data_IF_287869287301
#
_entry.id   IF_287869287301
#
_cell.length_a   1.000
_cell.length_b   1.000
_cell.length_c   1.000
_cell.angle_alpha   90.00
_cell.angle_beta   90.00
_cell.angle_gamma   90.00
#
_symmetry.space_group_name_H-M   'P 1'
#
loop_
_entity.id
_entity.type
_entity.pdbx_description
1 polymer ?
#
# COMPACT_ATOMS: atom_id res chain seq x y z
N UNK A 1 19.00 -20.50 -22.39
CA UNK A 1 17.60 -20.04 -22.25
C UNK A 1 17.18 -20.92 -20.53
N UNK A 2 17.55 -22.06 -20.05
CA UNK A 2 17.50 -22.22 -18.55
C UNK A 2 17.58 -20.81 -17.70
N UNK A 3 19.58 -20.54 -18.03
CA UNK A 3 19.50 -19.07 -17.16
C UNK A 3 18.51 -18.14 -17.22
N UNK A 4 17.76 -16.92 -18.27
CA UNK A 4 16.63 -16.46 -18.47
C UNK A 4 15.16 -16.95 -17.83
N UNK A 5 14.89 -18.68 -17.74
CA UNK A 5 14.09 -18.78 -16.97
C UNK A 5 14.32 -18.94 -15.44
N UNK A 6 15.42 -18.91 -14.82
CA UNK A 6 15.93 -18.41 -13.48
C UNK A 6 15.63 -17.09 -13.61
N UNK A 7 15.75 -16.26 -14.10
CA UNK A 7 16.05 -14.55 -14.19
C UNK A 7 14.20 -14.12 -14.45
N UNK A 8 13.33 -15.10 -15.51
CA UNK A 8 12.06 -14.72 -14.76
C UNK A 8 11.50 -15.09 -13.76
N UNK A 9 12.09 -15.89 -12.85
CA UNK A 9 11.64 -16.26 -11.97
C UNK A 9 12.09 -15.62 -10.65
N UNK A 10 13.75 -14.96 -10.99
CA UNK A 10 13.49 -13.95 -9.83
C UNK A 10 12.86 -12.63 -10.28
N UNK A 11 12.14 -12.59 -10.90
CA UNK A 11 11.10 -11.14 -11.42
C UNK A 11 9.75 -11.80 -10.90
N UNK A 12 9.23 -12.99 -11.15
CA UNK A 12 7.94 -13.30 -11.60
C UNK A 12 7.67 -14.22 -10.47
N UNK A 13 8.17 -14.80 -9.63
CA UNK A 13 8.20 -15.62 -8.44
C UNK A 13 7.29 -16.98 -9.40
N UNK A 14 6.92 -16.71 -10.13
CA UNK A 14 6.27 -18.16 -10.99
C UNK A 14 6.64 -17.90 -12.72
N UNK A 15 6.31 -19.13 -13.28
CA UNK A 15 6.44 -18.95 -14.70
C UNK A 15 5.91 -20.07 -15.24
N UNK A 16 5.11 -19.59 -16.46
CA UNK A 16 4.18 -21.11 -16.68
C UNK A 16 4.99 -22.02 -18.32
N UNK A 17 4.07 -22.95 -18.46
CA UNK A 17 5.25 -23.67 -19.39
C UNK A 17 4.82 -23.04 -20.96
N UNK A 18 3.25 -22.41 -21.09
CA UNK A 18 3.00 -21.77 -21.80
C UNK A 18 3.79 -20.03 -22.63
N UNK A 19 3.94 -19.81 -21.26
CA UNK A 19 5.38 -18.33 -21.42
C UNK A 19 6.15 -18.60 -21.84
N UNK A 20 7.01 -19.78 -21.13
CA UNK A 20 8.36 -19.96 -21.91
C UNK A 20 8.51 -20.41 -22.78
N UNK A 21 7.13 -21.16 -23.42
CA UNK A 21 7.59 -21.58 -24.70
C UNK A 21 7.07 -20.41 -26.09
N UNK A 22 6.31 -19.59 -25.41
CA UNK A 22 6.17 -18.33 -26.36
C UNK A 22 7.25 -17.17 -26.56
N UNK A 23 7.73 -17.11 -24.97
CA UNK A 23 9.04 -16.27 -25.07
C UNK A 23 10.37 -16.67 -25.86
N UNK A 24 10.65 -18.32 -25.56
CA UNK A 24 11.70 -18.49 -26.51
C UNK A 24 11.44 -19.04 -27.37
N UNK A 25 10.38 -19.96 -28.52
CA UNK A 25 9.91 -19.92 -29.43
C UNK A 25 9.81 -21.83 -29.79
N UNK A 26 9.98 -21.88 -28.31
CA UNK A 26 10.29 -23.65 -28.63
C UNK A 26 8.64 -24.19 -28.40
N UNK A 27 8.63 -25.65 -28.10
CA UNK A 27 7.64 -26.57 -27.42
C UNK A 27 7.15 -26.52 -26.12
N UNK A 28 6.09 -26.45 -26.15
CA UNK A 28 5.64 -26.93 -24.65
C UNK A 28 6.65 -28.46 -23.83
N UNK A 29 6.84 -28.96 -24.49
CA UNK A 29 7.50 -30.33 -24.23
C UNK A 29 9.17 -29.74 -23.87
N UNK A 30 9.56 -29.26 -24.79
CA UNK A 30 10.97 -28.51 -24.46
C UNK A 30 11.09 -27.31 -23.13
N UNK A 31 9.81 -26.50 -22.98
CA UNK A 31 9.72 -25.98 -21.73
C UNK A 31 9.53 -26.77 -20.65
N UNK A 32 8.39 -27.78 -20.63
CA UNK A 32 9.26 -28.76 -19.45
C UNK A 32 9.82 -29.99 -19.16
N UNK A 33 10.90 -30.00 -20.50
CA UNK A 33 11.88 -30.46 -19.97
C UNK A 33 13.00 -29.81 -19.19
N UNK A 34 13.37 -28.25 -19.76
CA UNK A 34 14.04 -27.69 -19.06
C UNK A 34 13.78 -27.12 -17.90
N UNK A 35 12.35 -27.08 -17.34
CA UNK A 35 11.69 -26.82 -16.26
C UNK A 35 12.17 -28.15 -15.27
N UNK A 36 12.03 -29.40 -15.61
CA UNK A 36 12.18 -30.52 -14.72
C UNK A 36 13.62 -30.85 -14.42
N UNK A 37 14.61 -30.42 -15.67
CA UNK A 37 16.23 -30.27 -15.05
C UNK A 37 16.51 -29.46 -14.16
N UNK A 38 15.78 -28.16 -14.31
CA UNK A 38 15.97 -27.14 -13.29
C UNK A 38 15.71 -27.63 -11.65
N UNK A 39 14.67 -28.52 -11.57
CA UNK A 39 13.87 -29.07 -10.61
C UNK A 39 14.49 -29.67 -9.75
N UNK A 40 15.19 -31.13 -10.96
CA UNK A 40 16.24 -31.65 -10.70
C UNK A 40 17.59 -31.24 -9.77
N UNK A 41 18.06 -30.10 -10.66
CA UNK A 41 19.02 -29.50 -9.76
C UNK A 41 18.63 -28.37 -8.98
N UNK A 42 17.84 -28.53 -8.20
CA UNK A 42 17.27 -27.72 -7.28
C UNK A 42 17.14 -26.42 -6.84
N UNK A 43 16.95 -25.83 -8.14
CA UNK A 43 16.73 -24.44 -8.54
C UNK A 43 15.43 -23.81 -8.25
N UNK A 44 14.33 -24.77 -8.72
CA UNK A 44 12.63 -24.04 -8.60
C UNK A 44 12.23 -25.45 -8.15
N UNK A 45 10.88 -25.19 -7.91
CA UNK A 45 9.66 -26.28 -7.78
C UNK A 45 8.70 -26.66 -8.82
N UNK A 46 8.26 -27.64 -9.18
CA UNK A 46 7.24 -27.69 -10.09
C UNK A 46 5.92 -27.77 -9.55
N UNK A 47 5.36 -26.97 -10.36
CA UNK A 47 3.80 -26.71 -10.70
C UNK A 47 2.92 -27.23 -11.93
N UNK A 48 1.35 -27.74 -11.69
CA UNK A 48 0.94 -28.62 -12.56
C UNK A 48 1.14 -28.28 -14.38
N UNK A 49 1.30 -26.60 -13.70
CA UNK A 49 1.36 -25.49 -15.20
C UNK A 49 2.81 -25.20 -15.73
N UNK A 50 3.63 -25.32 -14.81
CA UNK A 50 4.73 -24.58 -14.48
C UNK A 50 5.83 -24.16 -13.21
N UNK A 51 6.33 -23.58 -13.27
CA UNK A 51 7.15 -23.81 -12.15
C UNK A 51 7.24 -22.46 -10.75
N UNK A 52 7.96 -22.48 -9.76
CA UNK A 52 8.28 -21.31 -8.93
C UNK A 52 9.13 -21.25 -8.36
N UNK A 53 9.56 -20.05 -8.10
CA UNK A 53 11.08 -19.90 -7.18
C UNK A 53 10.91 -20.76 -6.12
N UNK A 54 12.20 -21.37 -5.55
CA UNK A 54 12.18 -22.05 -4.35
C UNK A 54 12.35 -20.41 -3.06
N UNK A 55 13.26 -19.67 -3.68
CA UNK A 55 13.86 -18.46 -2.71
C UNK A 55 12.68 -17.69 -2.45
N UNK A 56 11.64 -17.48 -3.49
CA UNK A 56 10.35 -16.76 -3.23
C UNK A 56 9.25 -17.56 -3.15
N UNK A 57 9.44 -17.74 -1.20
CA UNK A 57 7.88 -17.94 -1.43
C UNK A 57 6.77 -17.16 -1.85
N UNK A 58 6.10 -17.91 -2.50
CA UNK A 58 4.51 -17.29 -2.84
C UNK A 58 3.74 -16.69 -1.55
N UNK A 59 4.35 -15.78 -0.98
CA UNK A 59 3.12 -15.58 -0.10
C UNK A 59 2.67 -14.05 -0.95
N UNK A 60 1.96 -13.99 -1.78
CA UNK A 60 1.49 -13.21 -2.24
C UNK A 60 1.25 -12.22 -0.91
N UNK A 61 1.50 -11.00 -1.18
CA UNK A 61 1.76 -10.03 0.17
C UNK A 61 0.56 -9.56 0.43
N UNK A 62 -0.51 -9.01 1.16
CA UNK A 62 -1.87 -9.11 0.82
C UNK A 62 -1.56 -7.66 0.68
N UNK A 63 -0.78 -6.64 0.27
CA UNK A 63 -1.02 -5.51 -0.69
C UNK A 63 -0.83 -6.29 -1.76
N UNK A 64 -0.47 -7.03 -2.49
CA UNK A 64 -0.14 -7.64 -3.70
C UNK A 64 -2.10 -8.11 -4.31
N UNK A 65 -2.72 -8.84 -2.96
CA UNK A 65 -4.11 -9.03 -2.85
C UNK A 65 -4.88 -8.27 -2.99
N UNK A 66 -4.56 -6.89 -2.65
CA UNK A 66 -5.53 -5.27 -2.78
C UNK A 66 -5.27 -4.76 -3.71
N UNK A 67 -4.53 -4.80 -4.53
CA UNK A 67 -3.87 -3.85 -5.24
C UNK A 67 -4.90 -3.89 -6.27
N UNK A 68 -5.42 -5.40 -6.45
CA UNK A 68 -6.43 -5.14 -7.97
C UNK A 68 -7.90 -4.92 -7.31
N UNK A 69 -8.07 -5.06 -6.11
CA UNK A 69 -9.71 -4.65 -5.57
C UNK A 69 -9.98 -3.46 -5.95
N UNK A 70 -11.51 -2.88 -6.32
CA UNK A 70 -11.73 -1.62 -6.22
C UNK A 70 -11.02 -0.57 -6.50
N UNK A 71 -10.09 -1.52 -7.63
CA UNK A 71 -9.44 -0.93 -8.54
C UNK A 71 -9.92 1.18 -8.90
N UNK A 72 -10.63 1.03 -9.33
CA UNK A 72 -11.74 2.15 -9.31
C UNK A 72 -11.91 3.60 -8.65
N UNK A 73 -12.58 2.20 -7.58
CA UNK A 73 -12.61 3.48 -6.19
C UNK A 73 -11.37 4.24 -5.89
N UNK A 74 -10.22 2.94 -5.76
CA UNK A 74 -8.88 3.92 -5.12
C UNK A 74 -8.58 5.52 -6.03
N UNK A 75 -8.58 5.15 -7.72
CA UNK A 75 -8.52 6.01 -8.43
C UNK A 75 -9.10 7.45 -7.93
N UNK A 76 -10.51 6.94 -8.03
CA UNK A 76 -11.47 8.21 -8.03
C UNK A 76 -10.91 9.23 -6.40
N UNK A 77 -10.76 8.13 -5.22
CA UNK A 77 -10.09 8.78 -4.26
C UNK A 77 -9.11 9.28 -4.30
N UNK A 78 -8.12 8.95 -4.87
CA UNK A 78 -6.94 9.30 -5.57
C UNK A 78 -6.85 10.53 -6.24
N UNK A 79 -7.57 10.77 -7.04
CA UNK A 79 -8.16 11.73 -7.60
C UNK A 79 -8.24 13.00 -7.54
N UNK A 80 -9.25 12.56 -5.79
CA UNK A 80 -10.19 13.74 -5.56
C UNK A 80 -9.04 14.21 -4.06
N UNK A 81 -8.38 13.12 -3.79
CA UNK A 81 -7.21 13.49 -2.95
C UNK A 81 -5.92 14.67 -3.14
N UNK A 82 -5.69 14.40 -4.90
CA UNK A 82 -4.42 15.40 -5.06
C UNK A 82 -4.71 16.31 -5.26
N UNK A 83 -6.39 17.22 -4.98
CA UNK A 83 -6.41 18.46 -5.14
C UNK A 83 -6.41 19.34 -3.77
N UNK A 84 -5.94 18.24 -2.80
CA UNK A 84 -5.29 19.04 -1.17
C UNK A 84 -4.03 18.92 -0.65
N UNK A 85 -3.16 18.78 -2.06
CA UNK A 85 -1.71 18.80 -2.49
C UNK A 85 -1.16 20.02 -2.76
N UNK A 86 -0.74 20.88 -2.26
CA UNK A 86 0.06 22.08 -2.75
C UNK A 86 1.48 21.73 -3.55
N UNK A 87 2.04 22.49 -4.43
CA UNK A 87 3.47 22.28 -4.28
C UNK A 87 4.10 22.61 -3.78
N UNK A 88 5.38 21.83 -3.60
CA UNK A 88 6.20 22.44 -2.40
C UNK A 88 6.05 21.75 -1.12
N UNK A 89 4.78 21.03 -0.87
CA UNK A 89 4.54 20.48 0.48
C UNK A 89 5.00 18.85 0.69
N UNK A 90 5.25 18.64 2.01
CA UNK A 90 6.07 17.73 2.49
C UNK A 90 4.60 16.43 3.21
N UNK A 91 4.80 15.57 2.65
CA UNK A 91 3.82 14.35 3.08
C UNK A 91 3.89 13.49 3.72
N UNK A 92 3.22 13.44 4.70
CA UNK A 92 3.73 11.47 5.20
C UNK A 92 2.13 10.62 4.79
N UNK A 93 2.90 10.02 3.91
CA UNK A 93 1.85 8.86 3.42
C UNK A 93 2.16 7.55 4.15
N UNK A 94 0.50 7.09 4.34
CA UNK A 94 0.86 5.49 4.90
C UNK A 94 1.06 4.49 4.19
N UNK A 95 0.67 3.59 4.64
CA UNK A 95 0.93 2.51 3.81
C UNK A 95 -0.33 1.59 3.27
N UNK A 96 -0.48 1.40 2.15
CA UNK A 96 -1.67 0.64 1.10
C UNK A 96 -1.73 0.88 0.22
N UNK A 97 -2.79 0.15 -0.48
CA UNK A 97 -2.94 0.20 -2.06
C UNK A 97 -3.61 1.38 -2.45
N UNK A 98 -4.77 2.15 -1.62
CA UNK A 98 -5.25 3.45 -1.71
C UNK A 98 -3.98 4.71 -1.95
N UNK A 99 -3.33 4.36 -0.80
CA UNK A 99 -2.29 5.84 -0.89
C UNK A 99 -1.29 5.12 -1.65
N UNK A 100 -0.90 4.14 -2.80
CA UNK A 100 -0.07 3.63 -3.65
C UNK A 100 -0.69 4.82 -5.15
N UNK A 101 -2.18 4.77 -5.38
CA UNK A 101 -2.82 5.14 -6.31
C UNK A 101 -2.85 6.71 -6.46
N UNK A 102 -3.32 7.18 -4.63
CA UNK A 102 -2.45 8.89 -4.44
C UNK A 102 -1.77 9.02 -5.01
N UNK A 103 -0.32 8.46 -4.78
CA UNK A 103 1.28 8.45 -4.77
C UNK A 103 1.31 8.58 -6.35
N UNK A 104 0.58 7.65 -7.30
CA UNK A 104 0.78 7.89 -8.89
C UNK A 104 0.56 9.44 -9.33
N UNK A 105 -0.49 9.90 -8.63
CA UNK A 105 -0.57 11.53 -8.98
C UNK A 105 0.14 12.39 -8.69
N UNK A 106 1.57 11.88 -7.66
CA UNK A 106 2.44 13.58 -7.03
C UNK A 106 2.80 13.96 -8.33
N UNK A 107 3.22 13.67 -9.83
CA UNK A 107 3.92 13.54 -10.60
C UNK A 107 2.51 15.00 -10.85
N UNK A 108 1.85 15.36 -10.60
CA UNK A 108 1.15 16.48 -11.02
C UNK A 108 1.28 17.93 -10.02
N UNK A 109 1.97 17.68 -9.19
CA UNK A 109 2.55 18.96 -8.11
C UNK A 109 4.72 18.69 -8.07
N UNK A 110 4.48 20.43 -8.20
CA UNK A 110 6.24 20.60 -8.24
C UNK A 110 6.80 20.39 -6.69
N UNK A 111 7.99 19.84 -6.37
CA UNK A 111 8.62 20.13 -5.15
C UNK A 111 7.90 19.10 -3.80
N UNK A 112 7.51 18.12 -4.84
CA UNK A 112 7.16 17.05 -3.64
C UNK A 112 7.67 16.48 -2.66
N UNK A 113 7.81 16.26 -1.38
CA UNK A 113 9.01 15.70 -0.52
C UNK A 113 7.51 14.48 0.07
N UNK A 114 7.61 13.04 0.03
CA UNK A 114 7.05 12.00 0.70
C UNK A 114 7.54 11.27 1.40
N UNK A 115 7.30 11.26 2.91
CA UNK A 115 7.71 10.42 3.68
C UNK A 115 7.02 9.53 4.00
N UNK A 116 7.69 8.37 3.98
CA UNK A 116 6.80 7.02 4.03
C UNK A 116 7.80 5.81 4.47
N UNK A 117 6.71 4.98 5.90
CA UNK A 117 7.04 3.62 5.93
C UNK A 117 6.70 2.53 4.83
N UNK A 118 5.99 2.51 3.88
CA UNK A 118 5.68 1.46 2.96
C UNK A 118 7.04 1.32 1.74
N UNK A 119 7.24 0.24 1.79
CA UNK A 119 9.13 0.02 0.81
C UNK A 119 7.95 -0.13 -0.59
N UNK A 120 6.75 -0.32 -0.43
CA UNK A 120 6.32 -0.53 -2.35
C UNK A 120 5.93 0.70 -2.92
N UNK A 121 5.48 1.97 -2.04
CA UNK A 121 5.27 3.00 -2.21
C UNK A 121 6.90 4.07 -2.34
N UNK A 122 7.86 3.64 -1.62
CA UNK A 122 9.07 3.87 -1.84
C UNK A 122 9.82 3.63 -3.20
N UNK A 123 9.54 2.43 -3.09
CA UNK A 123 10.39 1.40 -4.26
C UNK A 123 9.21 1.99 -5.65
N UNK A 124 8.46 2.22 -6.05
CA UNK A 124 7.85 3.39 -6.63
C UNK A 124 7.79 4.33 -7.08
N UNK A 125 8.18 5.29 -6.02
CA UNK A 125 8.56 6.77 -6.31
C UNK A 125 10.60 6.97 -6.70
N UNK A 126 11.15 6.06 -6.54
CA UNK A 126 12.59 5.60 -7.25
C UNK A 126 12.81 5.16 -8.46
N UNK A 127 11.56 4.43 -8.52
CA UNK A 127 11.73 3.96 -10.13
C UNK A 127 11.14 4.98 -11.17
N UNK A 128 10.01 5.87 -10.37
CA UNK A 128 9.01 6.22 -11.53
C UNK A 128 8.68 7.78 -11.10
N UNK A 129 9.45 8.15 -10.63
CA UNK A 129 8.68 9.55 -10.13
C UNK A 129 10.32 9.86 -9.79
N UNK A 130 11.04 11.04 -10.59
CA UNK A 130 11.96 11.78 -10.20
C UNK A 130 12.13 13.10 -10.04
N UNK A 131 10.91 13.55 -9.65
CA UNK A 131 10.50 14.93 -9.31
C UNK A 131 9.87 14.88 -8.04
N UNK A 132 10.04 13.72 -7.63
CA UNK A 132 9.31 13.39 -5.78
C UNK A 132 10.35 13.29 -5.35
N UNK A 133 11.30 13.60 -4.18
CA UNK A 133 11.90 13.39 -3.05
C UNK A 133 11.13 12.32 -2.37
N UNK A 134 12.06 11.25 -1.90
CA UNK A 134 11.10 10.04 -0.87
C UNK A 134 11.99 10.18 0.52
N UNK A 135 11.34 10.00 1.74
CA UNK A 135 12.52 9.59 2.96
C UNK A 135 11.96 8.43 3.19
N UNK A 136 12.30 7.77 3.64
CA UNK A 136 11.80 6.38 3.83
C UNK A 136 12.42 6.31 5.44
N UNK A 137 11.13 6.01 6.18
CA UNK A 137 10.68 5.65 7.65
C UNK A 137 11.75 4.62 8.00
N UNK A 138 12.52 3.99 9.06
CA UNK A 138 13.14 3.18 9.20
C UNK A 138 12.56 2.52 10.28
N UNK A 139 13.16 1.22 10.25
CA UNK A 139 11.89 0.27 11.65
C UNK A 139 12.11 -1.24 11.37
N UNK A 140 11.40 -2.40 11.90
CA UNK A 140 11.37 -3.72 11.52
C UNK A 140 10.26 -3.72 10.68
N UNK A 141 10.59 -4.78 9.56
CA UNK A 141 9.60 -5.14 8.27
C UNK A 141 8.49 -5.80 8.64
N UNK A 142 7.44 -5.55 9.14
CA UNK A 142 5.83 -6.37 8.48
C UNK A 142 6.31 -7.46 7.46
N UNK A 143 6.13 -8.72 7.79
CA UNK A 143 6.35 -9.65 6.50
C UNK A 143 5.08 -9.72 6.01
N UNK A 144 5.35 -9.69 4.09
CA UNK A 144 3.93 -9.36 3.77
C UNK A 144 2.84 -8.45 3.57
N UNK A 145 3.34 -7.19 4.45
CA UNK A 145 2.35 -5.93 4.22
C UNK A 145 3.38 -5.01 4.16
N UNK A 146 4.30 -5.45 3.60
CA UNK A 146 5.50 -4.52 2.82
C UNK A 146 5.85 -3.17 3.79
N UNK A 147 5.68 -3.12 5.19
CA UNK A 147 5.96 -1.75 4.97
C UNK A 147 6.96 -1.74 6.74
N UNK A 148 7.43 -0.92 7.47
CA UNK A 148 8.55 -0.76 8.54
C UNK A 148 7.18 0.01 9.88
N UNK A 149 7.87 -0.74 10.83
CA UNK A 149 7.17 -0.01 12.06
C UNK A 149 8.04 -0.31 13.38
N UNK A 150 7.70 0.43 14.37
CA UNK A 150 8.43 0.06 15.93
C UNK A 150 9.47 1.28 16.16
N UNK A 151 10.07 1.22 17.44
CA UNK A 151 10.41 2.02 17.82
C UNK A 151 11.38 3.05 16.72
N UNK A 152 12.21 2.89 15.74
CA UNK A 152 13.04 3.66 15.08
C UNK A 152 11.87 4.61 13.84
N UNK A 153 10.57 3.89 13.88
CA UNK A 153 9.43 4.30 13.16
C UNK A 153 9.56 5.41 13.79
N UNK A 154 9.20 5.25 14.65
CA UNK A 154 8.61 6.11 15.94
C UNK A 154 9.29 7.40 16.91
N UNK A 155 10.58 7.14 16.05
CA UNK A 155 11.64 7.77 16.64
C UNK A 155 11.57 9.20 15.35
N UNK A 156 11.46 8.20 14.14
CA UNK A 156 11.73 9.07 13.28
C UNK A 156 10.36 10.40 12.70
N UNK A 157 9.31 9.87 13.21
CA UNK A 157 7.84 10.37 13.57
C UNK A 157 8.49 11.61 14.09
N UNK A 158 8.89 11.42 15.38
CA UNK A 158 9.15 12.68 15.73
C UNK A 158 10.35 13.41 16.07
N UNK A 159 11.00 13.47 14.53
CA UNK A 159 11.37 14.82 14.18
C UNK A 159 11.39 15.24 12.68
N UNK A 160 9.94 14.44 11.86
CA UNK A 160 9.74 15.29 11.33
C UNK A 160 8.78 16.20 11.13
N UNK A 161 7.64 16.55 10.25
CA UNK A 161 6.81 17.77 10.13
C UNK A 161 6.25 18.11 8.96
N UNK A 162 4.96 17.37 8.60
CA UNK A 162 4.72 17.38 7.17
C UNK A 162 3.69 18.12 7.26
N UNK A 163 2.98 18.94 5.87
CA UNK A 163 1.95 19.61 5.53
C UNK A 163 0.52 18.74 5.58
N UNK A 164 0.81 17.64 5.14
CA UNK A 164 -0.33 16.66 4.75
C UNK A 164 -0.06 15.14 5.76
N UNK A 165 -0.84 14.36 6.72
CA UNK A 165 -0.61 13.39 6.30
C UNK A 165 -2.30 12.28 5.92
N UNK A 166 -1.37 11.47 4.82
CA UNK A 166 -2.27 10.91 4.34
C UNK A 166 -2.19 9.39 4.49
N UNK A 167 -3.68 9.02 5.39
CA UNK A 167 -4.05 7.85 5.98
C UNK A 167 -5.16 7.01 5.66
N UNK A 168 -4.68 5.85 5.67
CA UNK A 168 -5.41 4.80 4.69
C UNK A 168 -6.11 3.99 6.39
N UNK A 169 -7.26 3.74 6.38
CA UNK A 169 -7.67 3.17 7.79
C UNK A 169 -7.87 2.00 6.95
N UNK A 170 -7.83 0.80 7.86
CA UNK A 170 -8.05 -0.72 7.92
C UNK A 170 -9.90 -0.69 7.84
N UNK A 171 -10.33 0.27 8.74
CA UNK A 171 -11.96 0.24 8.76
C UNK A 171 -12.37 1.50 8.95
N UNK A 172 -13.57 1.89 9.06
CA UNK A 172 -14.55 2.35 10.05
C UNK A 172 -14.94 2.24 10.66
N UNK A 173 -15.49 2.81 11.95
CA UNK A 173 -16.41 2.59 13.03
C UNK A 173 -17.27 3.35 13.46
N UNK A 174 -18.38 3.52 13.16
CA UNK A 174 -19.33 5.09 13.75
C UNK A 174 -18.78 5.04 15.36
N UNK A 175 -18.93 4.11 16.20
CA UNK A 175 -19.26 4.33 17.12
C UNK A 175 -17.47 4.27 17.56
N UNK A 176 -16.69 4.08 16.79
CA UNK A 176 -15.41 4.26 17.46
C UNK A 176 -14.19 5.29 17.09
N UNK A 177 -14.43 5.48 15.81
CA UNK A 177 -13.14 6.25 14.41
C UNK A 177 -13.06 4.90 13.57
N UNK A 178 -11.59 5.65 13.17
CA UNK A 178 -10.74 4.48 12.17
C UNK A 178 -9.88 3.59 12.89
N UNK A 179 -9.75 2.49 12.39
CA UNK A 179 -9.00 1.26 13.19
C UNK A 179 -8.17 0.85 11.77
N UNK A 180 -7.62 -0.39 12.96
CA UNK A 180 -6.57 -1.32 12.09
C UNK A 180 -6.50 -2.38 12.80
N UNK A 181 -5.83 -3.49 11.91
CA UNK A 181 -5.55 -5.12 12.80
C UNK A 181 -4.28 -5.11 13.81
N UNK A 182 -3.60 -4.11 13.43
CA UNK A 182 -2.23 -4.23 14.06
C UNK A 182 -1.83 -3.04 14.79
N UNK A 183 -1.35 -3.50 16.25
CA UNK A 183 -1.47 -1.95 17.31
C UNK A 183 -0.44 -1.10 17.25
N UNK A 184 1.30 -2.08 16.32
CA UNK A 184 2.28 -0.99 16.28
C UNK A 184 2.01 -0.14 14.81
N UNK A 185 0.99 -0.39 13.95
CA UNK A 185 0.03 0.08 13.09
C UNK A 185 -0.85 1.35 13.38
N UNK A 186 -1.61 0.81 14.56
CA UNK A 186 -2.54 1.79 15.31
C UNK A 186 -1.29 3.15 15.77
N UNK A 187 -0.27 2.76 16.68
CA UNK A 187 0.65 3.83 17.32
C UNK A 187 1.41 4.67 16.19
N UNK A 188 1.87 4.20 14.96
CA UNK A 188 2.29 4.60 13.84
C UNK A 188 1.55 5.42 13.30
N UNK A 189 -0.04 5.28 12.83
CA UNK A 189 -0.66 6.20 12.24
C UNK A 189 -1.22 7.29 13.35
N UNK A 190 -1.09 7.20 14.76
CA UNK A 190 -1.75 7.96 15.23
C UNK A 190 -0.22 8.93 15.10
N UNK A 191 0.77 8.44 15.48
CA UNK A 191 1.99 10.06 15.31
C UNK A 191 2.30 10.40 14.12
N UNK A 192 1.41 9.70 12.94
CA UNK A 192 1.65 10.36 11.56
C UNK A 192 1.20 12.03 11.51
N UNK A 193 -0.42 11.51 12.03
CA UNK A 193 -1.41 12.13 12.29
C UNK A 193 -0.60 13.73 13.37
N UNK A 194 -0.28 13.20 14.05
CA UNK A 194 0.01 14.21 15.27
C UNK A 194 1.26 14.88 14.63
N UNK A 195 2.22 14.23 13.93
CA UNK A 195 3.78 14.86 13.20
C UNK A 195 3.25 15.76 11.70
N UNK A 196 1.95 15.78 11.69
CA UNK A 196 1.21 16.73 10.44
C UNK A 196 0.58 17.89 10.70
N UNK A 197 0.49 18.78 9.94
CA UNK A 197 -0.66 20.11 10.24
C UNK A 197 -2.14 20.06 9.85
N UNK A 198 -2.30 18.81 9.04
CA UNK A 198 -3.47 18.34 8.45
C UNK A 198 -3.44 16.73 7.96
N UNK A 199 -4.48 16.33 7.90
CA UNK A 199 -4.62 14.72 7.95
C UNK A 199 -6.05 14.74 7.22
N UNK A 200 -5.90 14.05 6.65
CA UNK A 200 -6.97 13.13 5.16
C UNK A 200 -7.04 11.85 5.68
N UNK A 201 -7.93 10.97 5.86
CA UNK A 201 -8.47 9.61 5.69
C UNK A 201 -8.91 9.17 4.27
N UNK A 202 -8.46 8.56 3.88
CA UNK A 202 -8.78 7.78 2.06
C UNK A 202 -9.16 6.56 2.38
N UNK A 203 -10.16 6.30 2.20
CA UNK A 203 -11.24 4.78 2.28
C UNK A 203 -12.03 4.74 1.24
N UNK A 204 -12.25 3.49 0.85
CA UNK A 204 -13.16 2.92 -0.27
C UNK A 204 -14.77 2.74 0.61
N UNK A 205 -15.77 2.32 0.16
CA UNK A 205 -16.85 2.41 0.71
C UNK A 205 -16.88 0.83 1.33
N UNK A 206 -16.19 0.00 1.18
CA UNK A 206 -15.78 -1.02 1.73
C UNK A 206 -15.22 -1.64 3.12
N UNK A 207 -14.60 -0.53 3.79
CA UNK A 207 -14.08 0.53 4.92
C UNK A 207 -15.00 0.51 6.04
N UNK A 208 -16.21 1.10 5.73
CA UNK A 208 -17.29 1.74 5.95
C UNK A 208 -17.95 0.29 7.12
N UNK A 209 -18.45 0.36 8.55
CA UNK A 209 -18.73 -0.07 9.46
C UNK A 209 -18.02 -1.64 8.91
N UNK A 210 -16.74 -1.93 8.57
CA UNK A 210 -15.81 -2.84 8.73
C UNK A 210 -15.17 -3.20 10.36
N UNK A 211 -14.52 -3.92 10.70
CA UNK A 211 -13.74 -4.35 11.81
C UNK A 211 -11.98 -4.27 12.20
N UNK A 212 -11.85 -3.77 12.49
CA UNK A 212 -10.37 -3.26 13.30
C UNK A 212 -10.29 -3.15 14.81
N UNK A 213 -9.26 -3.52 15.26
CA UNK A 213 -9.29 -4.01 16.37
C UNK A 213 -8.63 -2.67 17.43
N UNK A 214 -7.52 -2.25 17.12
CA UNK A 214 -7.35 -0.62 17.24
C UNK A 214 -7.37 0.22 16.68
N UNK A 215 -8.08 1.40 17.43
CA UNK A 215 -8.62 2.28 17.12
C UNK A 215 -6.95 3.69 17.06
N UNK A 216 -6.88 4.07 15.67
CA UNK A 216 -6.12 5.12 15.89
C UNK A 216 -5.98 6.29 14.97
N UNK A 217 -7.35 6.62 15.44
CA UNK A 217 -8.31 8.00 15.26
C UNK A 217 -9.58 7.93 15.17
N UNK A 218 -10.13 8.90 16.32
CA UNK A 218 -11.50 9.41 16.09
C UNK A 218 -11.89 9.94 15.04
N UNK A 219 -12.99 10.37 14.66
CA UNK A 219 -13.07 11.43 13.85
C UNK A 219 -13.15 12.74 13.38
N UNK A 220 -12.78 13.30 14.66
CA UNK A 220 -12.26 14.10 14.73
C UNK A 220 -10.70 14.67 15.11
N UNK A 221 -10.23 13.57 15.05
CA UNK A 221 -8.62 13.62 15.23
C UNK A 221 -7.87 13.57 12.97
N UNK A 222 -9.06 14.06 12.22
CA UNK A 222 -8.48 13.65 10.72
C UNK A 222 -9.81 14.68 10.18
N UNK A 223 -8.85 15.86 10.08
CA UNK A 223 -9.46 16.97 8.85
C UNK A 223 -10.21 17.23 7.73
N UNK A 224 -10.02 15.67 7.08
CA UNK A 224 -10.80 15.33 6.08
C UNK A 224 -10.59 13.72 5.53
N UNK A 225 -12.48 13.22 4.98
CA UNK A 225 -12.30 12.38 4.41
C UNK A 225 -12.26 12.02 2.71
N UNK A 226 -11.92 11.18 2.46
CA UNK A 226 -12.02 11.38 0.68
C UNK A 226 -12.60 10.11 0.98
N UNK A 227 -13.86 10.00 -0.08
CA UNK A 227 -13.92 8.25 -0.23
C UNK A 227 -14.83 8.52 -1.37
N UNK A 228 -14.70 7.14 -2.30
CA UNK A 228 -15.54 7.11 -3.36
C UNK A 228 -17.57 7.01 -3.41
N UNK A 229 -18.03 6.89 -1.88
CA UNK A 229 -19.00 6.31 -1.84
C UNK A 229 -19.16 6.52 -0.23
N UNK A 230 -20.43 7.10 0.53
CA UNK A 230 -20.77 6.43 1.67
C UNK A 230 -22.06 5.96 1.85
N UNK A 231 -21.62 4.67 2.28
CA UNK A 231 -22.96 3.43 2.24
C UNK A 231 -23.65 4.14 3.53
N UNK A 232 -24.89 3.96 2.79
CA UNK A 232 -26.39 4.62 3.64
C UNK A 232 -26.50 5.93 4.72
N UNK A 233 -25.04 6.67 4.25
CA UNK A 233 -24.58 7.86 5.01
C UNK A 233 -24.19 7.67 6.27
N UNK A 234 -23.67 6.54 6.65
CA UNK A 234 -23.06 6.16 7.73
C UNK A 234 -21.66 6.91 8.45
N UNK A 235 -20.64 7.78 7.95
CA UNK A 235 -19.80 9.02 7.71
C UNK A 235 -20.55 9.98 8.14
N UNK A 236 -21.39 10.40 7.07
CA UNK A 236 -21.92 11.94 7.15
C UNK A 236 -22.68 12.08 8.28
N UNK A 237 -23.78 10.58 8.99
CA UNK A 237 -24.34 10.32 10.05
C UNK A 237 -23.72 11.08 11.34
N UNK A 238 -22.28 10.14 11.07
CA UNK A 238 -21.47 10.24 12.41
C UNK A 238 -20.08 11.47 12.56
N UNK A 239 -20.30 12.46 11.75
CA UNK A 239 -20.31 14.04 11.64
C UNK A 239 -20.92 14.72 11.96
N UNK A 240 -22.54 15.10 11.73
CA UNK A 240 -23.28 15.20 11.83
C UNK A 240 -23.70 15.07 14.00
N UNK A 241 -23.69 13.99 14.23
CA UNK A 241 -23.73 13.75 15.96
C UNK A 241 -22.85 14.50 15.96
N UNK A 242 -21.56 14.19 15.84
CA UNK A 242 -20.47 15.17 16.51
C UNK A 242 -20.74 16.76 16.71
N UNK A 243 -20.88 17.19 15.34
CA UNK A 243 -21.59 18.51 15.12
C UNK A 243 -22.29 19.24 16.39
N UNK A 244 -23.52 18.13 16.63
CA UNK A 244 -24.34 18.06 17.33
C UNK A 244 -24.40 18.60 18.73
N UNK A 245 -23.29 17.16 19.17
CA UNK A 245 -23.16 17.60 20.36
C UNK A 245 -22.04 18.34 20.82
N UNK A 246 -21.47 19.18 19.90
CA UNK A 246 -20.26 20.28 20.73
C UNK A 246 -21.18 21.41 20.60
N UNK A 247 -22.67 21.64 20.52
CA UNK A 247 -23.28 22.99 20.84
C UNK A 247 -24.40 22.67 22.10
#
# INVERSE_FOLDING_TARGET
RRAAIMEMLEHNASVQVAEIAQTFGVSSVTARADLDALAEAGKLRRTHGGAVSLHKRLTVSTQDRRINVNVAAKQAIAQSAIELVNDGDTLLVDSGTTALEFVRLLDQRDGITAITADITIADYIDESMPSVDVVMLGGALRKGHRYLYGPLTMQALQMVHADLAVMCPGAFVSSCGFTTDFPQMAETKTAMIAAAHQSVALMDASKVNGRGMYRFAKLTDVDAIVMDRDPEGAVATSIAEIVDDAH
#
